data_IF_802238589448
#
_entry.id   IF_802238589448
#
_cell.length_a   1.000
_cell.length_b   1.000
_cell.length_c   1.000
_cell.angle_alpha   90.00
_cell.angle_beta   90.00
_cell.angle_gamma   90.00
#
_symmetry.space_group_name_H-M   'P 1'
#
loop_
_entity.id
_entity.type
_entity.pdbx_description
1 polymer ?
#
# COMPACT_ATOMS: atom_id res chain seq x y z
N UNK A 1 2.52 -13.31 2.56
CA UNK A 1 2.15 -13.02 1.07
C UNK A 1 2.87 -12.81 0.55
N UNK A 2 3.24 -13.11 -0.69
CA UNK A 2 3.97 -12.92 -2.07
C UNK A 2 3.84 -11.28 -2.12
N UNK A 3 4.76 -10.48 -2.85
CA UNK A 3 4.58 -9.11 -3.00
C UNK A 3 5.40 -8.92 -4.55
N UNK A 4 4.56 -8.37 -5.38
CA UNK A 4 4.93 -8.56 -6.97
C UNK A 4 4.92 -7.20 -7.93
N UNK A 5 6.02 -6.96 -9.02
CA UNK A 5 6.04 -6.12 -9.56
C UNK A 5 4.83 -6.08 -10.69
N UNK A 6 5.26 -4.94 -11.44
CA UNK A 6 3.43 -4.51 -12.36
C UNK A 6 3.97 -5.59 -13.44
N UNK A 7 5.70 -5.93 -13.47
CA UNK A 7 6.15 -7.34 -15.03
C UNK A 7 5.27 -8.68 -14.26
N UNK A 8 5.41 -8.84 -12.96
CA UNK A 8 5.10 -10.53 -13.09
C UNK A 8 3.62 -10.18 -12.96
N UNK A 9 2.71 -9.00 -12.27
CA UNK A 9 1.20 -9.17 -12.51
C UNK A 9 0.98 -9.52 -14.25
N UNK A 10 1.52 -8.51 -14.82
CA UNK A 10 0.94 -8.94 -15.91
C UNK A 10 1.39 -9.87 -16.77
N UNK A 11 2.48 -10.67 -16.51
CA UNK A 11 2.78 -12.07 -16.94
C UNK A 11 1.62 -13.09 -16.28
N UNK A 12 1.65 -13.21 -14.89
CA UNK A 12 0.33 -13.84 -14.19
C UNK A 12 -1.02 -13.94 -15.17
N UNK A 13 -1.52 -12.61 -15.84
CA UNK A 13 -2.50 -12.18 -16.25
C UNK A 13 -2.66 -13.17 -17.59
N UNK A 14 -1.02 -12.41 -18.48
CA UNK A 14 -0.86 -13.48 -19.63
C UNK A 14 -1.03 -15.04 -19.55
N UNK A 15 -0.59 -15.76 -18.61
CA UNK A 15 -0.40 -17.36 -18.60
C UNK A 15 -2.00 -17.39 -18.27
N UNK A 16 -2.87 -17.12 -17.68
CA UNK A 16 -3.85 -17.00 -16.90
C UNK A 16 -4.64 -17.13 -18.75
N UNK A 17 -4.79 -15.86 -18.99
CA UNK A 17 -5.45 -15.93 -20.23
C UNK A 17 -5.20 -16.46 -21.81
N UNK A 18 -3.96 -16.26 -21.85
CA UNK A 18 -3.24 -17.31 -23.18
C UNK A 18 -2.75 -19.12 -22.82
N UNK A 19 -2.29 -19.12 -21.81
CA UNK A 19 -2.22 -20.68 -21.52
C UNK A 19 -3.05 -21.29 -21.22
N UNK A 20 -3.77 -20.61 -19.80
CA UNK A 20 -4.74 -21.21 -19.83
C UNK A 20 -6.09 -21.18 -20.53
N UNK A 21 -6.11 -20.50 -20.84
CA UNK A 21 -7.57 -19.97 -21.51
C UNK A 21 -8.64 -19.50 -20.95
N UNK A 22 -8.69 -18.92 -19.74
CA UNK A 22 -9.37 -18.12 -19.17
C UNK A 22 -10.24 -16.67 -19.88
N UNK A 23 -11.17 -16.12 -20.44
CA UNK A 23 -11.27 -15.14 -20.50
C UNK A 23 -11.37 -14.01 -19.76
N UNK A 24 -10.60 -13.32 -20.36
CA UNK A 24 -10.07 -11.76 -19.46
C UNK A 24 -11.16 -11.11 -19.15
N UNK A 25 -12.66 -11.06 -19.99
CA UNK A 25 -13.91 -10.91 -19.42
C UNK A 25 -14.31 -10.83 -18.05
N UNK A 26 -14.02 -12.86 -17.57
CA UNK A 26 -14.54 -12.83 -16.36
C UNK A 26 -13.76 -12.18 -15.21
N UNK A 27 -12.21 -12.52 -15.52
CA UNK A 27 -11.26 -12.01 -14.42
C UNK A 27 -11.60 -10.60 -14.39
N UNK A 28 -11.72 -9.59 -15.54
CA UNK A 28 -12.55 -8.43 -14.88
C UNK A 28 -13.71 -8.48 -14.43
N UNK A 29 -14.30 -8.95 -14.59
CA UNK A 29 -16.22 -9.03 -13.82
C UNK A 29 -15.67 -9.65 -11.77
N UNK A 30 -14.76 -10.54 -11.95
CA UNK A 30 -14.47 -10.68 -10.87
C UNK A 30 -13.81 -9.47 -9.76
N UNK A 31 -13.16 -9.47 -10.53
CA UNK A 31 -12.05 -7.92 -10.31
C UNK A 31 -13.39 -6.65 -9.61
N UNK A 32 -13.49 -6.19 -10.41
CA UNK A 32 -14.68 -5.58 -10.68
C UNK A 32 -16.03 -5.55 -9.49
N UNK A 33 -16.40 -6.99 -8.56
CA UNK A 33 -17.51 -7.56 -8.08
C UNK A 33 -16.60 -7.10 -6.73
N UNK A 34 -15.15 -7.36 -6.47
CA UNK A 34 -14.69 -7.32 -5.38
C UNK A 34 -14.29 -6.02 -4.97
N UNK A 35 -14.20 -4.78 -6.11
CA UNK A 35 -14.41 -3.54 -5.78
C UNK A 35 -15.30 -3.19 -5.54
N UNK A 36 -16.79 -3.53 -6.39
CA UNK A 36 -18.15 -3.18 -6.00
C UNK A 36 -18.76 -3.38 -4.38
N UNK A 37 -17.99 -4.85 -3.73
CA UNK A 37 -18.22 -5.28 -2.77
C UNK A 37 -17.28 -4.45 -1.56
N UNK A 38 -16.42 -4.08 -2.13
CA UNK A 38 -15.39 -3.01 -0.82
C UNK A 38 -16.11 -1.64 -1.40
N UNK A 39 -16.32 -1.11 -2.08
CA UNK A 39 -17.12 0.27 -1.86
C UNK A 39 -18.37 0.01 -1.02
N UNK A 40 -19.30 -0.74 -1.14
CA UNK A 40 -20.80 -0.81 -0.57
C UNK A 40 -20.61 -1.28 0.40
N UNK A 41 -19.40 -1.77 1.22
CA UNK A 41 -19.36 -1.90 2.80
C UNK A 41 -18.45 -0.05 3.44
N UNK A 42 -17.80 0.42 2.65
CA UNK A 42 -18.17 1.88 2.87
C UNK A 42 -19.27 2.46 3.04
N UNK A 43 -19.95 2.35 2.62
CA UNK A 43 -21.51 2.87 2.15
C UNK A 43 -22.33 3.61 3.41
N UNK A 44 -22.16 5.08 4.19
CA UNK A 44 -22.76 5.49 5.52
C UNK A 44 -24.27 5.11 5.43
N UNK A 45 -24.72 4.76 4.50
CA UNK A 45 -26.66 4.36 4.03
C UNK A 45 -27.08 3.14 3.51
N UNK A 46 -27.99 2.71 3.38
CA UNK A 46 -28.68 1.89 2.00
C UNK A 46 -28.23 2.07 1.13
N UNK A 47 -27.71 1.35 0.04
CA UNK A 47 -27.23 2.10 -1.29
C UNK A 47 -28.34 2.59 -1.93
N UNK A 48 -29.61 3.14 -2.00
CA UNK A 48 -30.63 3.52 -3.26
C UNK A 48 -30.81 5.14 -2.03
N UNK A 49 -30.26 5.00 -1.05
CA UNK A 49 -30.03 6.68 -0.79
C UNK A 49 -28.36 6.85 -1.04
N UNK A 50 -27.45 6.19 -1.64
CA UNK A 50 -26.41 7.41 -1.93
C UNK A 50 -25.75 7.18 -3.19
N UNK A 51 -24.55 7.97 -3.78
CA UNK A 51 -24.35 8.33 -5.19
C UNK A 51 -22.80 7.87 -4.75
N UNK A 52 -23.07 7.53 -6.34
CA UNK A 52 -21.39 7.07 -6.47
C UNK A 52 -21.03 7.52 -7.66
N UNK A 53 -19.55 7.70 -7.76
CA UNK A 53 -18.63 8.19 -9.58
C UNK A 53 -18.04 7.14 -9.51
N UNK A 54 -17.19 6.74 -10.96
CA UNK A 54 -16.56 5.80 -11.24
C UNK A 54 -15.87 6.61 -12.26
N UNK A 55 -14.36 6.67 -11.73
CA UNK A 55 -13.47 8.05 -13.29
C UNK A 55 -12.27 6.60 -13.38
N UNK A 56 -12.29 6.76 -14.66
CA UNK A 56 -11.96 5.70 -15.47
C UNK A 56 -10.88 6.37 -16.61
N UNK A 57 -9.99 5.30 -16.47
CA UNK A 57 -8.63 5.59 -17.73
C UNK A 57 -9.11 5.01 -18.97
N UNK A 58 -8.11 4.13 -19.77
CA UNK A 58 -8.56 4.18 -21.17
C UNK A 58 -7.80 2.55 -21.80
N UNK A 59 -7.20 1.80 -20.14
CA UNK A 59 -6.43 0.71 -20.05
C UNK A 59 -8.05 -0.13 -19.63
N UNK A 60 -6.71 -1.76 -19.24
CA UNK A 60 -7.59 -2.39 -18.14
C UNK A 60 -8.47 -2.13 -17.46
N UNK A 61 -7.51 -1.12 -16.30
CA UNK A 61 -8.30 -0.98 -15.14
C UNK A 61 -9.62 -0.07 -15.53
N UNK A 62 -9.68 0.42 -16.32
CA UNK A 62 -10.69 1.53 -16.79
C UNK A 62 -11.98 0.15 -17.20
N UNK A 63 -11.95 -1.05 -17.70
CA UNK A 63 -13.08 -1.86 -17.47
C UNK A 63 -13.60 -2.80 -16.21
N UNK A 64 -12.41 -2.62 -15.25
CA UNK A 64 -12.72 -2.76 -13.75
C UNK A 64 -13.71 -1.89 -12.94
N UNK A 65 -13.52 -0.38 -13.46
CA UNK A 65 -13.89 0.57 -13.06
C UNK A 65 -15.35 0.80 -13.48
N UNK A 66 -15.69 0.49 -15.22
CA UNK A 66 -17.12 0.36 -15.60
C UNK A 66 -17.94 -0.80 -15.32
N UNK A 67 -17.27 -1.83 -15.03
CA UNK A 67 -18.24 -2.96 -14.44
C UNK A 67 -18.56 -2.66 -12.57
N UNK A 68 -17.67 -2.46 -12.02
CA UNK A 68 -17.86 -2.17 -10.89
C UNK A 68 -18.54 -0.65 -10.93
N UNK A 69 -18.81 0.18 -11.70
CA UNK A 69 -20.51 1.45 -11.76
C UNK A 69 -21.14 0.76 -11.77
N UNK A 70 -21.00 -0.48 -12.92
CA UNK A 70 -22.63 -0.85 -13.10
C UNK A 70 -22.65 -2.20 -12.27
N UNK A 71 -22.23 -2.34 -11.33
CA UNK A 71 -22.22 -3.46 -9.92
C UNK A 71 -23.22 -2.88 -8.80
N UNK A 72 -22.73 -1.60 -8.59
CA UNK A 72 -22.84 -0.50 -7.99
C UNK A 72 -24.24 0.25 -8.39
N UNK A 73 -24.46 0.65 -9.62
CA UNK A 73 -26.17 0.83 -10.01
C UNK A 73 -27.15 -0.35 -9.93
N UNK A 74 -27.02 -1.64 -10.33
CA UNK A 74 -27.69 -2.96 -9.97
C UNK A 74 -28.20 -2.77 -8.53
N UNK A 75 -27.04 -2.68 -7.53
CA UNK A 75 -26.87 -2.65 -6.03
C UNK A 75 -28.06 -1.68 -5.90
N UNK A 76 -28.51 -0.45 -6.60
CA UNK A 76 -29.55 0.63 -6.20
C UNK A 76 -28.62 2.30 -6.04
N UNK A 77 -27.59 2.14 -6.25
CA UNK A 77 -26.85 3.41 -6.09
C UNK A 77 -27.39 4.35 -7.01
N UNK A 78 -27.20 5.47 -7.15
CA UNK A 78 -27.41 6.63 -8.06
C UNK A 78 -25.94 6.66 -8.84
N UNK A 79 -25.61 6.20 -9.89
CA UNK A 79 -23.87 6.58 -10.13
C UNK A 79 -23.84 6.90 -11.75
N UNK A 80 -22.78 7.77 -11.72
CA UNK A 80 -22.41 8.11 -13.06
C UNK A 80 -20.57 7.67 -13.41
N UNK A 81 -20.36 7.01 -14.26
CA UNK A 81 -18.98 6.67 -15.06
C UNK A 81 -18.82 7.84 -15.71
N UNK A 82 -17.38 8.36 -15.69
CA UNK A 82 -16.73 9.13 -16.43
C UNK A 82 -15.07 8.82 -16.73
N UNK A 83 -15.09 9.14 -18.31
CA UNK A 83 -14.25 8.41 -19.21
C UNK A 83 -12.73 9.60 -19.58
N UNK A 84 -11.85 9.24 -18.21
CA UNK A 84 -10.82 10.23 -18.44
C UNK A 84 -9.61 10.13 -19.42
N UNK A 85 -9.89 10.35 -20.85
CA UNK A 85 -8.81 9.95 -21.72
C UNK A 85 -9.79 9.84 -23.06
N UNK A 86 -9.25 9.10 -24.41
CA UNK A 86 -10.12 8.60 -25.31
C UNK A 86 -10.55 7.74 -25.12
N UNK A 87 -11.72 7.57 -25.80
CA UNK A 87 -13.30 6.62 -26.01
C UNK A 87 -12.25 5.27 -27.19
N UNK A 88 -11.55 5.87 -27.78
CA UNK A 88 -10.56 5.21 -29.47
C UNK A 88 -9.84 4.07 -28.52
N UNK A 89 -9.24 4.52 -27.39
CA UNK A 89 -8.16 3.68 -26.86
C UNK A 89 -9.02 2.29 -25.74
N UNK A 90 -10.13 2.47 -25.83
CA UNK A 90 -10.97 1.41 -24.80
C UNK A 90 -10.15 -0.03 -25.22
N UNK A 91 -10.04 -0.65 -24.24
CA UNK A 91 -9.47 -2.37 -24.65
C UNK A 91 -10.88 -2.81 -24.65
N UNK A 92 -11.01 -4.20 -25.45
CA UNK A 92 -12.03 -4.58 -25.64
C UNK A 92 -12.86 -5.24 -24.80
N UNK A 93 -12.47 -5.73 -23.76
CA UNK A 93 -13.50 -5.82 -22.60
C UNK A 93 -13.94 -4.20 -21.93
N UNK A 94 -13.27 -3.69 -22.32
CA UNK A 94 -13.89 -2.03 -21.72
C UNK A 94 -14.85 -1.66 -21.93
N UNK A 95 -14.30 -1.88 -23.59
CA UNK A 95 -15.77 -1.55 -24.49
C UNK A 95 -16.76 -2.60 -24.50
N UNK A 96 -16.80 -3.83 -23.83
CA UNK A 96 -18.14 -5.00 -23.58
C UNK A 96 -18.35 -4.43 -22.42
N UNK A 97 -17.34 -3.96 -21.45
CA UNK A 97 -18.10 -3.59 -19.74
C UNK A 97 -19.30 -2.16 -20.01
N UNK A 98 -18.30 -1.07 -21.40
CA UNK A 98 -19.52 0.11 -21.08
C UNK A 98 -20.74 -0.33 -22.05
N UNK A 99 -20.94 -1.35 -23.10
CA UNK A 99 -22.02 -1.87 -23.60
C UNK A 99 -23.25 -2.17 -22.54
N UNK A 100 -22.24 -2.95 -21.68
CA UNK A 100 -23.50 -3.70 -20.26
C UNK A 100 -24.04 -2.73 -19.34
N UNK A 101 -22.55 -1.24 -19.54
CA UNK A 101 -23.26 -0.44 -18.26
C UNK A 101 -24.64 0.30 -18.92
N UNK A 102 -24.35 0.58 -20.22
CA UNK A 102 -25.57 1.12 -20.93
C UNK A 102 -26.86 0.89 -21.26
N UNK A 103 -26.85 -0.95 -20.99
CA UNK A 103 -28.02 -1.50 -21.33
C UNK A 103 -28.51 -1.38 -20.10
N UNK A 104 -27.71 -1.19 -18.83
CA UNK A 104 -28.34 -0.80 -17.52
C UNK A 104 -28.89 0.19 -17.36
N UNK A 105 -28.80 1.31 -18.26
CA UNK A 105 -29.37 2.85 -18.47
C UNK A 105 -28.13 3.81 -18.39
N UNK A 106 -27.29 3.89 -17.37
CA UNK A 106 -26.34 4.25 -17.42
C UNK A 106 -25.11 4.27 -18.34
N UNK A 107 -24.57 6.02 -18.83
CA UNK A 107 -23.64 6.19 -19.86
C UNK A 107 -22.50 6.32 -19.53
N UNK A 108 -21.48 6.05 -20.23
CA UNK A 108 -19.95 6.47 -19.77
C UNK A 108 -19.60 7.71 -20.14
N UNK A 109 -19.75 8.86 -19.78
CA UNK A 109 -19.75 10.09 -19.98
C UNK A 109 -18.64 10.34 -20.11
N UNK A 110 -18.03 11.67 -20.99
CA UNK A 110 -16.50 12.20 -21.17
C UNK A 110 -16.58 12.52 -19.84
N UNK A 111 -15.20 12.53 -19.42
CA UNK A 111 -15.20 13.52 -18.45
C UNK A 111 -14.21 15.04 -18.78
N UNK A 112 -15.30 16.29 -18.37
CA UNK A 112 -14.45 17.16 -18.85
C UNK A 112 -13.93 17.91 -17.70
N UNK A 113 -13.37 18.30 -17.40
CA UNK A 113 -12.62 19.20 -15.96
C UNK A 113 -12.90 20.88 -15.70
N UNK A 114 -13.45 21.22 -16.98
CA UNK A 114 -14.16 22.33 -16.69
C UNK A 114 -15.96 22.29 -16.45
N UNK A 115 -16.59 21.28 -16.46
CA UNK A 115 -17.81 21.10 -16.43
C UNK A 115 -18.18 21.02 -14.41
N UNK A 116 -18.38 22.08 -14.34
CA UNK A 116 -18.68 22.07 -13.07
C UNK A 116 -19.95 21.43 -12.44
N UNK A 117 -20.77 20.51 -13.02
CA UNK A 117 -21.99 19.87 -12.85
C UNK A 117 -21.47 18.82 -12.54
N UNK A 118 -20.14 18.06 -13.08
CA UNK A 118 -19.50 16.23 -13.27
C UNK A 118 -18.74 17.00 -11.88
N UNK A 119 -18.25 18.12 -12.19
CA UNK A 119 -17.58 18.26 -10.51
C UNK A 119 -18.22 17.80 -9.06
N UNK A 120 -19.18 19.19 -8.83
CA UNK A 120 -20.36 19.10 -8.08
C UNK A 120 -20.49 17.72 -7.96
N UNK A 121 -21.24 16.76 -9.07
CA UNK A 121 -21.51 15.27 -8.61
C UNK A 121 -20.48 14.41 -7.51
N UNK A 122 -19.10 14.67 -8.47
CA UNK A 122 -18.37 13.50 -7.93
C UNK A 122 -17.90 14.57 -6.51
N UNK A 123 -17.54 15.37 -5.59
CA UNK A 123 -18.03 16.06 -4.67
C UNK A 123 -18.65 15.64 -3.69
N UNK A 124 -20.22 15.50 -3.96
CA UNK A 124 -20.93 14.97 -3.52
C UNK A 124 -21.56 13.48 -3.44
N UNK A 125 -20.43 13.00 -4.10
CA UNK A 125 -20.64 10.94 -4.05
C UNK A 125 -20.16 10.77 -2.22
N UNK A 126 -20.83 9.59 -1.99
CA UNK A 126 -20.90 8.89 -0.96
C UNK A 126 -19.63 7.75 -1.05
N UNK A 127 -19.59 7.40 -2.63
CA UNK A 127 -18.36 6.86 -2.78
C UNK A 127 -17.40 6.89 -4.03
N UNK A 128 -16.37 7.25 -3.79
CA UNK A 128 -15.73 6.90 -5.38
C UNK A 128 -14.69 5.73 -5.78
N UNK A 129 -14.99 5.42 -7.40
CA UNK A 129 -14.23 4.43 -7.72
C UNK A 129 -13.12 4.96 -8.40
N UNK A 130 -11.74 4.96 -8.25
CA UNK A 130 -10.34 5.07 -8.85
C UNK A 130 -9.91 4.31 -9.80
N UNK A 131 -10.79 4.01 -10.91
CA UNK A 131 -9.93 3.30 -11.97
C UNK A 131 -9.43 3.72 -13.55
N UNK A 132 -8.60 5.01 -12.88
CA UNK A 132 -7.39 5.60 -14.17
C UNK A 132 -6.58 4.98 -14.81
N UNK A 133 -6.00 4.55 -13.19
CA UNK A 133 -4.64 3.59 -13.71
C UNK A 133 -4.52 2.43 -12.93
N UNK A 134 -3.89 1.29 -13.32
CA UNK A 134 -3.34 0.70 -12.48
C UNK A 134 -2.13 0.38 -12.31
N UNK A 135 -1.20 -1.19 -12.37
CA UNK A 135 -0.16 -1.64 -12.60
C UNK A 135 0.91 -1.20 -13.90
N UNK A 136 0.04 -0.48 -14.97
CA UNK A 136 0.39 0.08 -16.57
C UNK A 136 0.90 1.18 -16.01
N UNK A 137 1.19 2.46 -15.10
CA UNK A 137 1.08 3.34 -15.08
C UNK A 137 2.92 3.67 -15.21
N UNK A 138 3.36 4.30 -15.85
CA UNK A 138 4.91 4.54 -16.17
C UNK A 138 5.08 5.72 -16.45
N UNK A 139 4.43 6.79 -16.58
CA UNK A 139 5.01 8.38 -16.96
C UNK A 139 4.11 9.08 -15.38
N UNK A 140 4.77 10.07 -15.49
CA UNK A 140 4.37 10.89 -14.01
C UNK A 140 2.65 11.81 -14.44
N UNK A 141 1.73 11.94 -13.91
CA UNK A 141 0.58 12.68 -13.53
C UNK A 141 0.84 13.70 -13.85
N UNK A 142 1.03 14.57 -15.00
CA UNK A 142 1.21 16.35 -15.15
C UNK A 142 0.45 16.80 -14.64
N UNK A 143 0.69 18.14 -13.97
CA UNK A 143 -0.36 19.26 -13.97
C UNK A 143 -1.11 20.22 -14.96
N UNK A 144 -2.47 19.89 -14.84
CA UNK A 144 -2.74 20.43 -15.75
C UNK A 144 -3.48 19.62 -16.70
N UNK A 145 -3.38 18.52 -16.80
CA UNK A 145 -4.05 17.41 -17.62
C UNK A 145 -5.47 16.79 -16.74
N UNK A 146 -6.14 16.35 -17.83
CA UNK A 146 -7.69 15.89 -17.67
C UNK A 146 -7.55 15.02 -16.31
N UNK A 147 -6.65 14.08 -16.10
CA UNK A 147 -6.01 13.14 -15.17
C UNK A 147 -5.44 13.81 -13.57
N UNK A 148 -4.71 14.97 -13.74
CA UNK A 148 -4.53 15.88 -12.38
C UNK A 148 -5.67 16.24 -11.95
N UNK A 149 -6.66 16.77 -12.51
CA UNK A 149 -7.88 17.18 -12.62
C UNK A 149 -9.20 15.95 -11.88
N UNK A 150 -8.83 14.93 -12.47
CA UNK A 150 -9.36 13.87 -11.31
C UNK A 150 -8.94 13.28 -10.50
N UNK A 151 -7.52 12.84 -10.31
CA UNK A 151 -7.33 12.98 -9.01
C UNK A 151 -7.54 14.17 -8.21
N UNK A 152 -7.30 15.69 -8.05
CA UNK A 152 -7.67 15.89 -7.11
C UNK A 152 -9.24 16.33 -7.14
N UNK A 153 -9.98 15.99 -7.64
CA UNK A 153 -11.35 16.07 -7.34
C UNK A 153 -11.58 14.91 -6.39
N UNK A 154 -10.81 13.89 -6.44
CA UNK A 154 -11.10 11.97 -5.75
C UNK A 154 -10.54 12.84 -4.23
N UNK A 155 -9.82 13.16 -4.63
CA UNK A 155 -9.29 13.45 -3.06
C UNK A 155 -9.48 14.90 -2.51
N UNK A 156 -10.18 15.59 -3.30
CA UNK A 156 -11.49 17.26 -2.55
C UNK A 156 -12.29 16.84 -2.28
N UNK A 157 -12.96 15.09 -2.25
CA UNK A 157 -14.38 14.50 -1.94
C UNK A 157 -14.12 14.07 -0.61
N UNK A 158 -14.88 14.17 -0.32
CA UNK A 158 -15.53 13.84 1.28
C UNK A 158 -16.17 11.97 0.88
N UNK A 159 -16.34 12.08 0.10
CA UNK A 159 -16.47 10.41 -0.59
C UNK A 159 -15.48 9.53 -0.14
N UNK A 160 -15.44 8.43 0.16
CA UNK A 160 -15.16 7.20 0.66
C UNK A 160 -14.29 6.59 -0.79
N UNK A 161 -13.05 6.69 -0.63
CA UNK A 161 -12.42 6.19 -2.56
C UNK A 161 -12.27 4.93 -2.52
N UNK A 162 -12.45 4.18 -3.50
CA UNK A 162 -12.01 2.95 -3.26
C UNK A 162 -11.05 2.50 -4.71
N UNK A 163 -9.50 2.64 -4.48
CA UNK A 163 -8.48 1.59 -6.05
C UNK A 163 -9.08 0.72 -6.05
N UNK A 164 -9.20 0.24 -7.65
CA UNK A 164 -9.23 -0.42 -8.11
C UNK A 164 -8.00 -0.84 -8.38
N UNK A 165 -7.36 -1.97 -7.99
CA UNK A 165 -5.95 -2.40 -8.18
C UNK A 165 -4.60 -2.00 -7.47
N UNK A 166 -4.42 -0.68 -8.11
CA UNK A 166 -3.57 0.44 -7.42
C UNK A 166 -4.15 1.54 -7.43
N UNK A 167 -4.06 2.39 -6.33
CA UNK A 167 -4.34 3.99 -6.30
C UNK A 167 -3.55 4.74 -7.50
N UNK A 168 -4.28 5.17 -8.39
CA UNK A 168 -4.05 5.90 -9.53
C UNK A 168 -2.61 7.26 -8.96
N UNK A 169 -1.54 7.02 -9.52
CA UNK A 169 -0.38 7.81 -9.29
C UNK A 169 0.60 7.23 -8.79
N UNK A 170 0.37 5.94 -8.20
CA UNK A 170 1.58 5.17 -7.21
C UNK A 170 2.16 3.85 -7.92
N UNK A 171 3.19 4.09 -8.24
CA UNK A 171 4.23 3.06 -8.85
C UNK A 171 4.08 1.75 -8.18
N UNK A 172 3.90 0.82 -8.84
CA UNK A 172 3.61 -0.55 -8.47
C UNK A 172 4.59 -0.98 -7.65
N UNK A 173 5.57 -0.62 -8.42
CA UNK A 173 7.23 -1.33 -8.41
C UNK A 173 8.23 -1.04 -6.99
N UNK A 174 7.87 0.69 -6.28
CA UNK A 174 8.40 1.24 -5.53
C UNK A 174 7.92 2.14 -5.01
N UNK A 175 6.89 2.16 -4.76
CA UNK A 175 5.23 3.04 -4.15
C UNK A 175 6.01 4.42 -4.02
N UNK A 176 6.57 5.10 -5.11
CA UNK A 176 6.64 6.60 -5.57
C UNK A 176 5.65 7.04 -6.01
N UNK A 177 5.28 8.20 -5.93
CA UNK A 177 4.31 9.37 -6.48
C UNK A 177 4.76 10.01 -7.78
N UNK A 178 3.71 9.09 -8.92
CA UNK A 178 4.22 9.30 -10.06
C UNK A 178 3.65 10.59 -10.31
N UNK A 179 3.62 11.90 -10.04
CA UNK A 179 3.22 13.48 -10.41
C UNK A 179 2.49 13.28 -9.12
N UNK A 180 1.44 13.01 -9.40
CA UNK A 180 0.20 13.29 -8.57
C UNK A 180 -0.80 11.65 -8.04
N UNK A 181 -0.92 11.48 -7.05
CA UNK A 181 -1.64 10.41 -6.94
C UNK A 181 -2.59 10.43 -6.24
N UNK A 182 -3.76 9.34 -6.29
CA UNK A 182 -5.14 9.26 -5.63
C UNK A 182 -4.70 9.14 -4.00
N UNK A 183 -5.28 9.26 -3.06
CA UNK A 183 -5.59 8.90 -1.50
C UNK A 183 -6.96 8.30 -1.33
N UNK A 184 -6.59 6.32 -1.33
CA UNK A 184 -7.74 5.92 -1.24
C UNK A 184 -7.81 5.23 0.09
N UNK A 185 -9.53 5.59 0.79
CA UNK A 185 -9.36 4.92 2.09
C UNK A 185 -9.04 3.11 2.24
N UNK A 186 -9.61 2.56 0.36
CA UNK A 186 -9.22 0.96 0.72
C UNK A 186 -9.04 1.10 -1.35
N UNK A 187 -7.86 0.10 -1.40
CA UNK A 187 -7.77 -0.44 -2.56
C UNK A 187 -7.40 -1.97 -2.46
N UNK A 188 -8.39 -2.28 -3.51
CA UNK A 188 -9.06 -3.66 -4.12
C UNK A 188 -7.80 -4.49 -4.72
N UNK A 189 -6.91 -5.10 -4.19
CA UNK A 189 -5.58 -5.03 -5.53
C UNK A 189 -5.95 -6.66 -5.82
N UNK A 190 -5.72 -7.15 -7.05
CA UNK A 190 -6.26 -8.71 -7.54
C UNK A 190 -5.05 -9.46 -7.44
N UNK A 191 -5.96 -10.72 -7.06
CA UNK A 191 -4.21 -11.87 -7.18
C UNK A 191 -3.45 -11.82 -5.98
N UNK A 192 -2.51 -10.88 -5.83
CA UNK A 192 -1.30 -10.32 -5.18
C UNK A 192 -1.58 -9.14 -5.04
N UNK A 193 -0.88 -8.38 -3.78
CA UNK A 193 -0.64 -7.32 -3.75
C UNK A 193 0.75 -6.68 -4.45
N UNK A 194 0.89 -5.62 -4.78
CA UNK A 194 1.77 -4.76 -5.24
C UNK A 194 3.36 -4.97 -4.35
N UNK A 195 4.39 -4.61 -4.58
CA UNK A 195 5.52 -3.94 -3.79
C UNK A 195 5.21 -2.49 -3.37
N UNK A 196 4.61 -1.55 -4.18
CA UNK A 196 4.66 -0.39 -4.16
C UNK A 196 3.51 0.08 -2.88
N UNK A 197 2.36 -0.91 -3.04
CA UNK A 197 1.24 -0.77 -1.61
C UNK A 197 1.99 -0.85 -0.13
N UNK A 198 3.13 -1.72 -0.50
CA UNK A 198 3.12 -2.04 1.21
C UNK A 198 4.59 -1.32 1.52
N UNK A 199 5.28 -0.02 0.81
CA UNK A 199 6.67 0.45 1.00
C UNK A 199 6.36 2.14 0.00
N UNK A 200 7.25 2.70 1.37
CA UNK A 200 7.26 4.41 0.92
C UNK A 200 5.65 5.05 0.95
N UNK A 201 5.49 6.07 -0.15
CA UNK A 201 4.32 6.88 0.01
C UNK A 201 3.22 6.08 -0.64
N UNK A 202 3.22 5.28 -1.04
CA UNK A 202 2.36 4.34 -1.89
C UNK A 202 1.61 3.33 -0.77
N UNK A 203 2.38 2.86 0.45
CA UNK A 203 1.73 2.11 1.39
C UNK A 203 0.79 3.66 2.36
N UNK A 204 0.89 4.58 2.33
CA UNK A 204 0.19 5.29 3.22
C UNK A 204 -0.64 6.23 2.13
N UNK A 205 -1.05 6.25 0.47
CA UNK A 205 -1.89 6.34 -0.15
C UNK A 205 -3.04 5.28 -0.18
N UNK A 206 -2.79 4.10 -0.43
CA UNK A 206 -3.61 2.95 -0.62
C UNK A 206 -4.86 2.17 0.37
N UNK A 207 -4.76 3.11 1.94
CA UNK A 207 -5.28 2.82 2.46
C UNK A 207 -5.45 1.22 3.01
N UNK A 208 -6.55 1.00 3.34
CA UNK A 208 -6.23 -0.75 3.49
C UNK A 208 -6.48 -1.47 2.20
N UNK A 209 -5.46 -2.00 2.25
CA UNK A 209 -5.39 -2.94 0.88
C UNK A 209 -5.51 -4.59 1.71
N UNK A 210 -6.87 -4.61 0.53
CA UNK A 210 -7.54 -5.43 0.45
C UNK A 210 -7.13 -6.89 -1.04
N UNK A 211 -7.13 -7.86 -1.08
CA UNK A 211 -6.74 -8.67 -1.80
C UNK A 211 -7.78 -9.74 -2.21
N UNK A 212 -8.06 -9.82 -3.52
CA UNK A 212 -9.19 -10.46 -3.98
C UNK A 212 -8.67 -11.47 -5.51
N UNK A 213 -9.24 -12.38 -4.74
CA UNK A 213 -8.90 -13.42 -6.09
C UNK A 213 -9.93 -13.48 -7.11
N UNK A 214 -9.26 -13.42 -8.23
CA UNK A 214 -10.14 -13.27 -9.70
C UNK A 214 -9.88 -14.48 -10.45
N UNK A 215 -9.58 -15.47 -9.90
CA UNK A 215 -9.67 -16.87 -10.45
C UNK A 215 -8.53 -17.08 -10.85
N UNK A 216 -6.97 -16.15 -11.25
CA UNK A 216 -5.86 -16.50 -11.59
C UNK A 216 -5.32 -18.36 -10.78
N UNK A 217 -5.01 -19.12 -11.71
CA UNK A 217 -5.08 -20.61 -11.10
C UNK A 217 -3.52 -20.36 -10.27
N UNK A 218 -4.14 -21.52 -8.60
CA UNK A 218 -3.46 -21.13 -7.80
C UNK A 218 -1.61 -22.01 -8.15
N UNK A 219 -1.47 -22.74 -9.15
CA UNK A 219 -0.40 -23.38 -9.64
C UNK A 219 0.72 -22.10 -10.60
N UNK A 220 0.00 -21.31 -11.14
CA UNK A 220 0.72 -20.47 -11.57
C UNK A 220 1.17 -19.27 -10.55
N UNK A 221 0.09 -18.86 -9.38
CA UNK A 221 0.48 -18.06 -8.02
C UNK A 221 1.77 -18.53 -7.21
N UNK A 222 1.64 -19.86 -7.17
CA UNK A 222 2.60 -20.39 -6.46
C UNK A 222 4.18 -21.03 -7.33
N UNK A 223 3.97 -20.94 -8.71
CA UNK A 223 5.39 -21.43 -9.46
C UNK A 223 6.35 -19.35 -9.17
N UNK A 224 5.28 -18.44 -9.08
CA UNK A 224 6.01 -17.49 -9.26
C UNK A 224 7.00 -17.31 -8.23
N UNK A 225 7.96 -16.48 -8.64
CA UNK A 225 9.11 -15.83 -7.76
C UNK A 225 9.15 -15.02 -7.89
N UNK A 226 8.90 -14.75 -6.33
CA UNK A 226 9.15 -12.98 -5.77
C UNK A 226 9.82 -12.82 -4.90
N UNK A 227 10.89 -11.51 -5.20
CA UNK A 227 11.59 -11.62 -4.53
C UNK A 227 11.13 -10.44 -2.80
N UNK A 228 10.50 -10.20 -2.77
CA UNK A 228 9.61 -9.11 -1.23
C UNK A 228 8.00 -10.50 -1.32
N UNK A 229 8.44 -10.50 -0.04
CA UNK A 229 6.82 -10.87 0.66
C UNK A 229 6.47 -9.87 2.00
N UNK A 230 5.33 -10.00 2.36
CA UNK A 230 4.78 -9.52 3.77
C UNK A 230 4.93 -10.92 5.11
N UNK A 231 5.56 -10.41 5.93
CA UNK A 231 5.68 -11.12 7.24
C UNK A 231 4.31 -11.70 7.64
N UNK A 232 3.57 -12.80 7.21
CA UNK A 232 2.62 -13.34 7.61
C UNK A 232 2.54 -13.40 9.13
N UNK A 233 1.40 -13.37 10.01
CA UNK A 233 1.54 -14.60 11.41
C UNK A 233 2.18 -15.87 11.45
N UNK A 234 1.38 -16.53 10.91
CA UNK A 234 1.39 -17.89 10.60
C UNK A 234 3.28 -18.30 9.98
N UNK A 235 3.51 -17.43 9.19
CA UNK A 235 5.53 -17.24 8.57
C UNK A 235 5.98 -17.16 10.18
N UNK A 236 5.82 -16.20 10.64
CA UNK A 236 6.78 -15.67 11.93
C UNK A 236 6.26 -16.52 13.09
N UNK A 237 5.19 -17.43 13.10
CA UNK A 237 5.21 -18.31 14.24
C UNK A 237 5.93 -19.84 13.75
N UNK A 238 5.74 -20.50 12.41
CA UNK A 238 6.44 -21.25 11.68
C UNK A 238 8.13 -20.92 11.69
N UNK A 239 8.27 -20.01 12.09
CA UNK A 239 10.42 -19.52 12.20
C UNK A 239 10.57 -19.22 13.43
N UNK A 240 9.28 -19.13 14.50
CA UNK A 240 10.19 -19.15 15.60
C UNK A 240 10.42 -20.82 15.80
N UNK A 241 11.33 -21.30 17.02
CA UNK A 241 11.79 -22.63 17.60
C UNK A 241 11.28 -22.59 18.54
N UNK A 242 10.66 -23.84 19.11
CA UNK A 242 9.64 -24.02 20.15
C UNK A 242 10.68 -24.11 21.37
N UNK A 243 10.18 -23.78 22.19
CA UNK A 243 10.78 -23.21 23.78
C UNK A 243 11.07 -24.55 23.68
N UNK A 244 11.54 -25.52 24.54
CA UNK A 244 11.82 -26.38 25.88
C UNK A 244 11.54 -26.44 26.91
N UNK A 245 10.46 -26.75 27.07
CA UNK A 245 9.99 -27.09 29.03
C UNK A 245 11.33 -27.58 30.23
N UNK A 246 12.81 -28.21 29.42
CA UNK A 246 13.73 -28.24 30.63
C UNK A 246 14.87 -27.18 29.89
N UNK A 247 14.77 -26.03 29.26
CA UNK A 247 15.93 -25.09 28.54
C UNK A 247 15.84 -24.46 30.20
N UNK A 248 17.65 -24.06 29.72
CA UNK A 248 17.78 -23.09 30.66
C UNK A 248 18.08 -21.61 30.00
N UNK A 249 19.00 -20.74 30.69
CA UNK A 249 19.42 -19.48 29.70
C UNK A 249 20.47 -19.96 28.94
N UNK A 250 21.82 -20.67 29.03
CA UNK A 250 22.54 -20.63 27.71
C UNK A 250 21.81 -21.60 26.64
N UNK A 251 20.39 -22.49 27.19
CA UNK A 251 20.01 -22.68 25.59
C UNK A 251 19.35 -22.04 24.56
N UNK A 252 18.92 -20.61 25.02
CA UNK A 252 18.33 -19.92 24.61
C UNK A 252 18.96 -18.58 23.85
N UNK A 253 20.04 -19.15 23.81
CA UNK A 253 21.25 -18.23 22.76
C UNK A 253 21.87 -17.09 24.09
N UNK A 254 22.86 -16.41 23.24
CA UNK A 254 23.62 -15.12 24.49
C UNK A 254 23.36 -14.16 23.38
N UNK A 255 23.31 -12.83 23.43
CA UNK A 255 23.37 -11.63 22.38
C UNK A 255 24.40 -10.89 23.32
N UNK A 256 25.26 -10.08 22.59
CA UNK A 256 26.28 -8.77 22.73
C UNK A 256 25.47 -7.54 22.02
N UNK A 257 25.03 -6.55 22.92
CA UNK A 257 24.38 -5.26 22.03
C UNK A 257 25.64 -4.35 22.70
N UNK A 258 25.80 -3.27 21.58
CA UNK A 258 27.04 -2.48 21.39
C UNK A 258 26.58 -1.14 20.89
N UNK A 259 26.54 0.03 21.94
CA UNK A 259 25.65 0.63 21.40
C UNK A 259 25.64 2.27 22.91
N UNK A 260 24.83 2.97 22.26
CA UNK A 260 24.80 4.56 23.48
C UNK A 260 25.92 5.70 23.26
N UNK A 261 25.17 6.47 23.45
CA UNK A 261 26.36 7.31 24.12
C UNK A 261 26.00 8.85 24.89
N UNK A 262 26.83 9.47 25.78
CA UNK A 262 26.36 10.88 26.29
C UNK A 262 25.00 11.10 25.84
N UNK A 263 23.95 11.75 26.28
CA UNK A 263 22.41 12.52 25.82
C UNK A 263 21.40 11.06 24.77
N UNK A 264 22.19 9.55 24.60
CA UNK A 264 21.21 8.62 23.73
C UNK A 264 21.68 7.61 24.92
N UNK A 265 21.16 7.31 26.23
CA UNK A 265 21.05 6.32 26.87
C UNK A 265 19.70 5.66 26.45
N UNK A 266 18.72 6.16 25.72
CA UNK A 266 17.38 5.36 25.83
C UNK A 266 17.57 3.75 24.89
N UNK A 267 18.23 4.23 23.99
CA UNK A 267 18.12 3.29 22.42
C UNK A 267 18.78 1.84 23.27
N UNK A 268 19.87 2.00 23.59
CA UNK A 268 20.80 1.02 24.31
C UNK A 268 20.06 0.19 25.24
N UNK A 269 19.04 0.39 26.29
CA UNK A 269 18.55 -0.17 27.75
C UNK A 269 16.81 -0.46 26.17
N UNK A 270 16.29 0.34 25.47
CA UNK A 270 15.05 -0.17 24.74
C UNK A 270 15.61 -1.73 24.29
N UNK A 271 16.95 -1.69 23.06
CA UNK A 271 17.17 -3.11 22.65
C UNK A 271 17.81 -4.30 23.45
N UNK A 272 18.11 -3.96 24.36
CA UNK A 272 18.74 -4.74 25.59
C UNK A 272 17.22 -5.16 26.09
N UNK A 273 16.08 -4.81 26.55
CA UNK A 273 14.83 -5.11 27.18
C UNK A 273 14.12 -5.42 26.08
N UNK A 274 14.82 -5.20 24.87
CA UNK A 274 13.58 -6.11 23.89
C UNK A 274 14.14 -7.70 23.50
N UNK A 275 15.31 -7.54 23.40
CA UNK A 275 16.66 -8.55 23.44
C UNK A 275 15.64 -10.03 24.35
N UNK A 276 15.64 -9.13 25.83
CA UNK A 276 15.06 -9.96 26.73
C UNK A 276 13.73 -10.93 26.64
N UNK A 277 13.03 -9.74 26.10
CA UNK A 277 11.58 -9.81 25.92
C UNK A 277 11.15 -10.85 25.12
N UNK A 278 11.94 -11.09 23.86
CA UNK A 278 11.79 -11.72 22.67
C UNK A 278 12.61 -13.84 23.27
N UNK A 279 13.02 -13.63 24.32
CA UNK A 279 13.33 -14.54 25.25
C UNK A 279 14.70 -15.47 24.77
N UNK A 280 15.84 -14.46 24.57
CA UNK A 280 17.04 -14.65 24.68
C UNK A 280 17.64 -14.87 26.27
N UNK A 281 18.65 -16.13 26.45
CA UNK A 281 18.64 -16.48 27.08
C UNK A 281 19.56 -15.42 28.40
N UNK A 282 20.73 -14.98 27.24
CA UNK A 282 21.28 -14.02 28.25
C UNK A 282 21.60 -12.87 27.14
N UNK A 283 22.03 -11.86 27.94
CA UNK A 283 21.68 -10.53 27.24
C UNK A 283 22.69 -9.32 27.43
N UNK A 284 24.34 -9.26 27.24
CA UNK A 284 25.27 -8.35 27.53
C UNK A 284 25.55 -6.89 26.40
N UNK A 285 25.07 -6.14 27.79
CA UNK A 285 25.31 -4.40 27.00
C UNK A 285 26.57 -3.61 27.09
N UNK A 286 27.14 -3.72 26.11
CA UNK A 286 28.50 -2.74 26.06
C UNK A 286 28.08 -1.43 25.93
N UNK A 287 28.67 -0.26 26.76
CA UNK A 287 28.04 1.36 26.77
C UNK A 287 29.63 1.93 26.87
N UNK A 288 29.70 2.94 26.46
CA UNK A 288 30.65 4.00 26.56
C UNK A 288 30.77 4.08 27.93
N UNK A 289 32.03 3.72 28.90
CA UNK A 289 31.92 4.26 30.13
C UNK A 289 31.39 5.54 31.23
N UNK A 290 31.27 6.75 30.19
CA UNK A 290 30.95 7.80 30.42
C UNK A 290 29.20 7.41 30.79
N UNK A 291 28.38 6.57 30.34
CA UNK A 291 27.19 6.54 30.59
C UNK A 291 26.73 5.22 30.99
N UNK A 292 27.25 3.93 31.55
CA UNK A 292 27.70 2.74 32.60
C UNK A 292 26.54 3.29 33.55
N UNK A 293 27.17 4.22 34.65
CA UNK A 293 26.20 3.95 35.79
C UNK A 293 24.35 4.16 35.57
N UNK A 294 24.31 5.08 34.32
CA UNK A 294 23.22 5.15 33.88
C UNK A 294 22.37 3.42 33.46
N UNK A 295 23.06 3.16 32.57
CA UNK A 295 22.37 1.96 31.84
C UNK A 295 22.44 0.71 32.96
N UNK A 296 23.19 0.43 34.23
CA UNK A 296 23.75 -0.37 35.08
C UNK A 296 22.20 -0.21 36.04
N UNK A 297 21.68 0.93 36.84
CA UNK A 297 20.69 1.96 36.69
C UNK A 297 19.34 1.18 36.33
N UNK A 298 19.39 0.98 35.00
CA UNK A 298 18.39 0.61 33.71
C UNK A 298 17.86 -0.54 33.89
N UNK A 299 19.59 -1.20 34.05
CA UNK A 299 18.91 -2.82 33.71
C UNK A 299 19.29 -3.45 34.57
N UNK A 300 17.68 -4.29 34.76
CA UNK A 300 17.12 -5.18 35.62
C UNK A 300 17.67 -6.53 35.48
N UNK A 301 17.62 -7.23 34.20
CA UNK A 301 17.78 -8.13 33.41
C UNK A 301 18.85 -8.77 32.33
N UNK A 302 19.29 -7.66 31.54
CA UNK A 302 20.66 -7.37 31.36
C UNK A 302 21.58 -7.23 31.72
N UNK A 303 22.62 -7.84 31.33
CA UNK A 303 24.24 -6.95 31.89
C UNK A 303 24.90 -6.42 31.22
N UNK A 304 24.75 -4.83 31.90
CA UNK A 304 25.73 -3.85 31.05
C UNK A 304 27.17 -3.61 31.83
N UNK A 305 27.55 -3.77 30.50
CA UNK A 305 29.56 -3.44 31.05
C UNK A 305 30.18 -2.16 30.45
N UNK A 306 31.29 -1.45 31.16
CA UNK A 306 31.86 -0.64 30.58
C UNK A 306 32.55 -1.21 29.12
N UNK A 307 32.47 0.00 28.42
CA UNK A 307 33.44 -0.29 26.89
C UNK A 307 34.48 1.42 27.35
N UNK A 308 35.83 0.87 27.36
CA UNK A 308 36.56 2.58 27.01
C UNK A 308 35.86 3.60 26.22
N UNK A 309 35.53 4.37 26.64
CA UNK A 309 35.15 6.03 25.59
C UNK A 309 36.51 6.29 24.76
N UNK A 310 36.19 6.32 23.10
CA UNK A 310 36.91 7.11 23.19
C UNK A 310 37.16 8.43 23.07
N UNK A 311 38.65 9.25 23.48
CA UNK A 311 38.38 10.60 23.51
C UNK A 311 37.78 11.32 22.80
N UNK A 312 36.96 12.30 22.77
CA UNK A 312 36.34 13.14 21.46
C UNK A 312 37.54 13.92 21.25
N UNK A 313 37.24 13.53 19.67
CA UNK A 313 38.78 14.47 18.98
C UNK A 313 38.16 16.07 19.50
N UNK A 314 39.35 16.94 19.79
CA UNK A 314 39.62 18.27 20.78
C UNK A 314 38.70 18.83 19.34
N UNK A 315 37.69 19.51 19.19
CA UNK A 315 36.89 20.58 18.26
C UNK A 315 37.80 21.71 17.83
N UNK A 316 38.52 21.32 16.57
CA UNK A 316 39.23 22.48 16.14
C UNK A 316 38.95 23.62 16.66
N UNK A 317 40.12 24.59 17.06
CA UNK A 317 39.40 26.06 17.31
C UNK A 317 39.62 26.42 16.20
N UNK A 318 37.79 26.95 15.82
CA UNK A 318 37.89 28.44 14.61
C UNK A 318 36.47 27.99 14.21
N UNK A 319 35.60 26.99 14.04
CA UNK A 319 33.95 26.78 13.65
C UNK A 319 33.22 27.59 14.82
N UNK A 320 33.04 28.70 14.44
CA UNK A 320 31.88 29.49 15.29
C UNK A 320 30.77 29.06 15.17
N UNK A 321 30.28 28.94 16.47
CA UNK A 321 28.55 28.42 16.77
C UNK A 321 27.79 29.23 15.59
N UNK A 322 27.06 28.35 14.45
CA UNK A 322 25.93 28.30 14.12
C UNK A 322 25.40 27.07 15.36
N UNK A 323 23.99 27.59 15.81
CA UNK A 323 23.20 26.47 16.83
C UNK A 323 22.70 26.19 15.98
N UNK A 324 22.97 24.37 15.77
CA UNK A 324 22.45 23.35 15.17
C UNK A 324 22.34 22.55 16.38
N UNK A 325 20.61 22.26 16.62
CA UNK A 325 19.94 21.19 17.03
C UNK A 325 20.41 19.89 17.01
N UNK A 326 21.25 19.44 18.16
CA UNK A 326 21.63 18.06 17.56
C UNK A 326 20.40 16.91 17.58
N UNK A 327 20.48 16.71 15.92
CA UNK A 327 19.23 16.03 15.91
C UNK A 327 18.99 16.01 14.59
N UNK A 328 19.45 16.42 13.59
CA UNK A 328 19.04 16.31 12.16
C UNK A 328 20.14 15.92 11.13
N UNK A 329 21.18 15.16 11.47
CA UNK A 329 21.60 14.84 10.63
C UNK A 329 21.53 13.32 9.92
N UNK A 330 21.18 12.82 9.28
CA UNK A 330 21.37 11.58 8.81
C UNK A 330 20.56 10.31 9.14
N UNK A 331 19.34 10.20 9.19
CA UNK A 331 18.56 8.51 9.14
C UNK A 331 18.13 8.06 7.14
#
# INVERSE_FOLDING_TARGET
MKLTTAEQMKELDRQAIEERGIPSIDLMERAAAGVAEAALALLPKRPGKCRGAALCGAGNNCGDGIAAARLLFLKGLKVRAFLVGDYEKLTPDALEETRRLSECGVELERFDPADESQRAWVLGCDVVIDALFGVGLSRPIGAGTPFAAAVDWMNESRAAVVAADIASGVSADTGAVLGRAVRADRTVTFTLPKIGQAVGEGAALSGNVEVRDIGIPADLVRGLVCRAQTVERDFARAALPPRRADGHKGTFGKVLIVGGAVGYTGAPYLTAAAAVRTGCGLVSLGVPETIWPVEAAKCVSAMPFPLPATPSRPSLPGSGLRGSLPGTAGI
#
